data_IF_624348971127
#
_entry.id   IF_624348971127
#
_cell.length_a   1.000
_cell.length_b   1.000
_cell.length_c   1.000
_cell.angle_alpha   90.00
_cell.angle_beta   90.00
_cell.angle_gamma   90.00
#
_symmetry.space_group_name_H-M   'P 1'
#
loop_
_entity.id
_entity.type
_entity.pdbx_description
1 polymer ?
#
# COMPACT_ATOMS: atom_id res chain seq x y z
N UNK A 1 10.17 29.29 14.14
CA UNK A 1 9.02 28.81 15.16
C UNK A 1 8.10 27.54 15.07
N UNK A 2 8.75 26.60 14.72
CA UNK A 2 7.55 25.15 14.20
C UNK A 2 6.75 25.15 14.91
N UNK A 3 5.22 26.14 14.70
CA UNK A 3 4.04 25.96 15.00
C UNK A 3 3.89 24.61 14.81
N UNK A 4 3.11 23.94 16.34
CA UNK A 4 3.29 22.50 16.20
C UNK A 4 1.68 22.24 15.44
N UNK A 5 2.17 20.84 14.24
CA UNK A 5 1.20 20.48 12.90
C UNK A 5 0.44 19.83 13.69
N UNK A 6 0.60 19.01 14.94
CA UNK A 6 -0.29 18.41 15.80
C UNK A 6 -0.99 19.58 16.47
N UNK A 7 -2.00 20.65 16.20
CA UNK A 7 -2.61 21.62 16.22
C UNK A 7 -3.92 21.69 15.62
N UNK A 8 -3.95 21.39 13.92
CA UNK A 8 -5.21 20.95 13.43
C UNK A 8 -5.64 19.78 13.20
N UNK A 9 -5.54 18.83 13.91
CA UNK A 9 -6.02 17.65 14.19
C UNK A 9 -7.08 17.79 15.90
N UNK A 10 -7.98 17.23 15.43
CA UNK A 10 -8.61 16.91 16.67
C UNK A 10 -7.77 16.38 18.06
N UNK A 11 -7.62 16.26 19.26
CA UNK A 11 -6.45 16.30 20.20
C UNK A 11 -6.99 14.48 20.66
N UNK A 12 -8.21 13.96 20.34
CA UNK A 12 -8.51 12.60 20.19
C UNK A 12 -8.02 12.23 19.23
N UNK A 13 -7.45 12.31 18.05
CA UNK A 13 -7.21 11.82 17.46
C UNK A 13 -5.63 11.61 16.85
N UNK A 14 -4.79 11.80 17.89
CA UNK A 14 -3.04 11.91 17.89
C UNK A 14 -2.46 11.25 18.95
N UNK A 15 -2.11 10.30 18.77
CA UNK A 15 -2.19 8.88 19.56
C UNK A 15 -0.43 8.45 19.98
N UNK A 16 0.10 8.76 20.58
CA UNK A 16 1.56 7.85 20.98
C UNK A 16 1.19 6.96 21.90
N UNK A 17 1.79 5.61 21.33
CA UNK A 17 2.02 4.52 21.91
C UNK A 17 3.36 4.16 23.00
N UNK A 18 3.36 4.57 24.49
CA UNK A 18 5.00 5.05 24.98
C UNK A 18 4.83 3.29 25.35
N UNK A 19 4.59 1.85 25.53
CA UNK A 19 4.77 0.49 26.17
C UNK A 19 3.22 0.54 26.44
N UNK A 20 2.36 0.47 26.58
CA UNK A 20 0.87 0.48 27.04
C UNK A 20 -0.05 -0.85 26.42
N UNK A 21 0.08 -2.03 26.79
CA UNK A 21 -1.30 -3.11 25.93
C UNK A 21 -2.82 -2.05 26.00
N UNK A 22 -3.22 -2.65 24.99
CA UNK A 22 -4.60 -2.10 24.43
C UNK A 22 -4.93 -2.29 23.10
N UNK A 23 -3.47 -2.14 22.73
CA UNK A 23 -4.03 -2.80 21.18
C UNK A 23 -2.87 -3.88 20.40
N UNK A 24 -3.73 -4.87 20.60
CA UNK A 24 -3.09 -5.89 19.35
C UNK A 24 -1.99 -5.30 18.66
N UNK A 25 -1.27 -5.90 17.92
CA UNK A 25 -0.46 -6.06 16.50
C UNK A 25 0.23 -4.76 16.57
N UNK A 26 0.53 -3.80 17.07
CA UNK A 26 0.96 -2.30 17.35
C UNK A 26 2.17 -2.09 18.38
N UNK A 27 3.44 -1.81 17.83
CA UNK A 27 4.70 -1.75 18.20
C UNK A 27 4.76 -0.86 19.31
N UNK A 28 5.60 -1.17 20.27
CA UNK A 28 6.17 0.11 21.57
C UNK A 28 6.96 1.20 20.33
N UNK A 29 6.95 2.17 21.08
CA UNK A 29 7.09 3.80 20.59
C UNK A 29 6.59 3.87 18.70
N UNK A 30 4.98 3.66 18.75
CA UNK A 30 4.10 3.99 17.61
C UNK A 30 3.56 5.30 17.99
N UNK A 31 3.59 6.02 17.05
CA UNK A 31 2.62 7.29 16.72
C UNK A 31 1.46 6.72 15.74
N UNK A 32 0.55 7.45 15.72
CA UNK A 32 -0.94 6.91 15.52
C UNK A 32 -1.91 8.02 14.94
N UNK A 33 -2.72 8.85 13.96
CA UNK A 33 -2.83 9.74 13.70
C UNK A 33 -4.07 9.23 12.91
N UNK A 34 -5.17 9.63 13.24
CA UNK A 34 -6.61 9.32 12.41
C UNK A 34 -7.85 9.04 12.81
N UNK A 35 -7.50 8.18 14.10
CA UNK A 35 -8.64 7.10 14.81
C UNK A 35 -8.76 7.96 15.66
N UNK A 36 -10.39 8.35 15.83
CA UNK A 36 -11.39 8.37 17.06
C UNK A 36 -11.25 8.15 18.21
N UNK A 37 -11.44 8.16 19.39
CA UNK A 37 -11.43 7.32 21.09
C UNK A 37 -12.36 8.04 21.66
N UNK A 38 -13.20 7.26 21.69
CA UNK A 38 -14.33 7.45 22.48
C UNK A 38 -14.47 6.46 24.18
N UNK A 39 -13.84 5.58 24.09
CA UNK A 39 -13.90 4.61 25.08
C UNK A 39 -12.93 4.32 26.11
N UNK A 40 -11.41 4.61 25.65
CA UNK A 40 -10.41 4.77 26.29
C UNK A 40 -8.81 5.13 25.75
N UNK A 41 -9.12 6.91 26.13
CA UNK A 41 -8.08 7.91 25.32
C UNK A 41 -7.11 7.56 25.51
N UNK A 42 -6.16 6.89 24.82
CA UNK A 42 -4.61 7.24 24.77
C UNK A 42 -3.80 8.92 24.57
N UNK A 43 -2.94 8.77 25.40
CA UNK A 43 -2.57 10.18 25.46
C UNK A 43 -2.41 10.94 23.95
N UNK A 44 -3.04 12.29 24.25
CA UNK A 44 -3.12 13.18 23.14
C UNK A 44 -1.37 13.44 22.85
N UNK A 45 -0.66 13.49 21.90
CA UNK A 45 0.72 14.26 21.42
C UNK A 45 0.36 15.44 20.86
N UNK A 46 0.81 16.25 21.47
CA UNK A 46 0.99 17.87 20.05
C UNK A 46 2.50 17.72 20.12
N UNK A 47 3.46 16.44 19.72
CA UNK A 47 4.58 16.18 18.82
C UNK A 47 5.03 14.92 19.21
N UNK A 48 5.73 14.46 17.40
CA UNK A 48 6.27 13.49 17.61
C UNK A 48 7.76 13.39 18.74
N UNK A 49 7.52 12.12 19.41
CA UNK A 49 8.35 12.33 20.03
C UNK A 49 9.77 11.67 19.21
N UNK A 50 11.08 12.41 19.62
CA UNK A 50 11.76 11.70 18.65
C UNK A 50 12.42 9.89 18.63
N UNK A 51 12.31 9.19 19.76
CA UNK A 51 11.86 7.57 20.24
C UNK A 51 10.79 6.85 18.79
N UNK A 52 10.02 7.72 18.21
CA UNK A 52 9.28 6.62 16.96
C UNK A 52 10.31 6.18 16.15
N UNK A 53 9.50 4.93 16.46
CA UNK A 53 10.27 4.04 15.37
C UNK A 53 8.77 3.64 14.17
N UNK A 54 7.80 3.44 14.17
CA UNK A 54 6.52 3.49 13.79
C UNK A 54 5.78 4.35 13.55
N UNK A 55 5.10 4.70 12.47
CA UNK A 55 4.05 5.47 12.34
C UNK A 55 2.55 5.13 11.36
N UNK A 56 1.74 4.99 12.11
CA UNK A 56 0.17 4.80 11.65
C UNK A 56 -0.60 5.97 11.32
N UNK A 57 -0.76 6.41 9.89
CA UNK A 57 -1.28 7.45 9.38
C UNK A 57 -2.74 6.90 8.70
N UNK A 58 -3.77 7.22 9.64
CA UNK A 58 -5.45 7.20 8.54
C UNK A 58 -5.33 8.56 8.08
N UNK A 59 -5.28 8.61 6.78
CA UNK A 59 -5.13 10.23 6.34
C UNK A 59 -6.81 10.12 5.36
N UNK A 60 -7.41 11.29 5.57
CA UNK A 60 -8.55 11.78 4.57
C UNK A 60 -7.45 12.47 3.46
N UNK A 61 -7.79 12.87 2.08
CA UNK A 61 -7.23 13.89 1.48
C UNK A 61 -6.79 15.41 2.16
N UNK A 62 -6.98 15.68 3.10
CA UNK A 62 -6.27 16.85 3.53
C UNK A 62 -5.91 16.68 4.93
N UNK A 63 -5.07 15.48 5.16
CA UNK A 63 -4.10 15.07 6.01
C UNK A 63 -2.53 14.99 5.37
N UNK A 64 -1.78 15.39 4.28
CA UNK A 64 -0.53 15.21 3.63
C UNK A 64 -0.23 16.00 4.47
N UNK A 65 -0.36 17.15 4.74
CA UNK A 65 0.50 17.81 6.21
C UNK A 65 1.60 16.76 7.12
N UNK A 66 1.31 15.58 7.79
CA UNK A 66 1.82 14.98 8.67
C UNK A 66 3.17 13.93 8.21
N UNK A 67 2.88 13.64 6.78
CA UNK A 67 4.32 13.13 6.22
C UNK A 67 4.87 14.54 5.78
N UNK A 68 4.47 15.32 5.16
CA UNK A 68 5.76 16.43 5.05
C UNK A 68 6.42 16.68 6.46
N UNK A 69 5.76 16.95 7.70
CA UNK A 69 6.66 17.58 8.94
C UNK A 69 7.16 15.75 9.36
N UNK A 70 6.84 15.06 9.47
CA UNK A 70 7.58 13.52 9.68
C UNK A 70 9.17 13.87 8.76
N UNK A 71 8.91 14.06 7.49
CA UNK A 71 10.46 14.62 6.74
C UNK A 71 10.89 15.56 7.41
N UNK A 72 10.35 16.83 7.00
CA UNK A 72 11.23 17.94 7.54
C UNK A 72 12.03 17.84 9.04
N UNK A 73 11.19 17.15 10.26
CA UNK A 73 11.79 16.76 11.23
C UNK A 73 12.87 15.52 11.06
N UNK A 74 13.32 14.96 10.12
CA UNK A 74 14.06 13.86 10.02
C UNK A 74 13.50 12.57 10.61
N UNK A 75 12.31 12.57 11.00
CA UNK A 75 11.69 11.40 11.65
C UNK A 75 11.57 9.78 10.31
N UNK A 76 11.87 10.30 9.09
CA UNK A 76 12.06 9.54 8.12
C UNK A 76 12.86 8.53 8.47
N UNK A 77 14.35 8.96 8.45
CA UNK A 77 15.37 8.46 8.93
C UNK A 77 15.41 7.32 10.26
N UNK A 78 14.72 7.20 11.28
CA UNK A 78 14.27 6.28 11.85
C UNK A 78 12.89 5.22 11.71
N UNK A 79 12.18 5.76 10.50
CA UNK A 79 11.02 5.42 10.63
C UNK A 79 10.92 3.67 10.48
N UNK A 80 10.64 2.59 10.89
CA UNK A 80 10.67 1.13 10.65
C UNK A 80 9.32 0.10 9.82
N UNK A 81 8.02 1.19 10.63
CA UNK A 81 6.70 0.97 9.70
C UNK A 81 6.32 1.75 9.46
N UNK A 82 5.71 2.00 8.38
CA UNK A 82 4.55 3.24 7.65
C UNK A 82 3.69 2.70 6.89
N UNK A 83 2.13 3.40 7.61
CA UNK A 83 1.03 2.49 7.18
C UNK A 83 0.01 3.87 6.73
N UNK A 84 -0.26 3.81 5.36
CA UNK A 84 -0.99 5.02 4.70
C UNK A 84 -2.10 4.46 4.23
N UNK A 85 -3.30 4.93 5.45
CA UNK A 85 -4.87 4.53 4.45
C UNK A 85 -6.02 5.52 4.83
N UNK A 86 -7.14 5.08 4.53
CA UNK A 86 -8.50 5.76 4.48
C UNK A 86 -8.86 5.81 6.17
N UNK A 87 -9.38 7.16 6.33
CA UNK A 87 -10.21 7.55 7.63
C UNK A 87 -11.63 7.60 7.67
N UNK A 88 -12.46 6.65 8.66
CA UNK A 88 -13.34 6.60 9.03
C UNK A 88 -14.50 8.25 8.92
N UNK A 89 -13.70 9.11 9.42
CA UNK A 89 -14.64 10.45 10.14
C UNK A 89 -14.86 11.34 8.80
N UNK A 90 -14.13 10.95 7.48
CA UNK A 90 -14.28 12.07 6.38
C UNK A 90 -14.85 11.53 5.29
N UNK A 91 -16.25 9.93 5.35
CA UNK A 91 -17.23 9.68 4.48
C UNK A 91 -17.66 10.83 3.52
N UNK A 92 -17.15 11.50 2.77
CA UNK A 92 -17.10 11.96 1.39
C UNK A 92 -17.13 10.59 0.31
N UNK A 93 -18.48 9.82 -0.14
CA UNK A 93 -18.36 8.77 -0.85
C UNK A 93 -17.80 9.31 -2.35
N UNK A 94 -16.05 8.85 -3.03
CA UNK A 94 -16.13 9.67 -4.05
C UNK A 94 -14.14 9.52 -4.11
N UNK A 95 -14.06 9.21 -5.05
CA UNK A 95 -12.41 8.77 -5.91
C UNK A 95 -11.61 9.61 -4.98
N UNK A 96 -10.24 9.04 -4.23
CA UNK A 96 -9.28 9.86 -3.76
C UNK A 96 -8.08 9.46 -4.47
N UNK A 97 -7.69 10.45 -4.75
CA UNK A 97 -6.18 11.00 -5.21
C UNK A 97 -5.11 10.87 -3.89
N UNK A 98 -4.23 10.12 -4.26
CA UNK A 98 -3.37 10.52 -3.27
C UNK A 98 -1.97 10.07 -3.76
N UNK A 99 -1.74 10.98 -4.94
CA UNK A 99 -0.33 11.10 -5.74
C UNK A 99 0.48 11.70 -5.72
N UNK A 100 -0.41 13.28 -4.83
CA UNK A 100 0.91 13.75 -3.83
C UNK A 100 1.34 13.38 -2.39
N UNK A 101 1.28 12.33 -1.84
CA UNK A 101 1.63 11.69 -0.87
C UNK A 101 2.53 10.98 -1.42
N UNK A 102 2.49 10.25 -2.82
CA UNK A 102 3.78 9.77 -3.60
C UNK A 102 5.12 10.95 -3.65
N UNK A 103 4.23 11.87 -3.99
CA UNK A 103 5.58 12.74 -4.54
C UNK A 103 5.78 13.90 -3.35
N UNK A 104 5.86 13.61 -1.75
CA UNK A 104 5.85 14.07 -0.80
C UNK A 104 7.21 12.85 -0.52
N UNK A 105 6.94 11.57 -0.62
CA UNK A 105 7.28 9.88 -0.37
C UNK A 105 8.79 9.98 -1.01
N UNK A 106 8.97 10.88 -2.29
CA UNK A 106 9.76 10.99 -3.05
C UNK A 106 10.94 12.03 -3.01
N UNK A 107 10.55 12.66 -2.25
CA UNK A 107 11.60 14.02 -1.51
C UNK A 107 12.56 13.64 -0.41
N UNK A 108 12.28 12.62 0.09
CA UNK A 108 13.33 11.83 1.14
C UNK A 108 13.43 10.53 1.15
N UNK A 109 14.56 9.79 1.77
CA UNK A 109 15.24 8.62 2.05
C UNK A 109 14.18 8.03 3.03
N UNK A 110 13.97 6.60 3.17
CA UNK A 110 13.51 5.88 4.47
C UNK A 110 14.57 4.59 4.50
N UNK A 111 15.69 4.72 5.11
CA UNK A 111 16.91 3.91 5.02
C UNK A 111 16.56 3.33 6.09
N UNK A 112 15.39 2.58 7.20
CA UNK A 112 15.04 1.75 7.98
C UNK A 112 13.58 1.53 7.89
N UNK A 113 13.16 1.98 6.50
CA UNK A 113 11.84 1.58 6.69
C UNK A 113 11.51 -0.04 5.91
N UNK A 114 11.15 -0.97 6.73
CA UNK A 114 11.07 -2.47 6.48
C UNK A 114 9.80 -2.90 5.80
N UNK A 115 8.46 -2.26 6.69
CA UNK A 115 7.20 -2.09 6.26
C UNK A 115 6.69 -1.09 5.60
N UNK A 116 6.07 -0.67 4.24
CA UNK A 116 5.29 0.38 3.79
C UNK A 116 3.88 -0.79 3.60
N UNK A 117 2.68 -0.12 3.91
CA UNK A 117 1.48 -0.38 3.52
C UNK A 117 0.96 1.42 2.87
N UNK A 118 0.20 1.58 2.01
CA UNK A 118 -0.40 2.48 0.99
C UNK A 118 -1.50 2.61 0.79
N UNK A 119 -2.43 2.93 0.78
CA UNK A 119 -3.99 2.97 0.38
C UNK A 119 -4.96 1.88 1.26
N UNK A 120 -3.99 1.70 2.51
CA UNK A 120 -4.80 0.64 3.43
C UNK A 120 -5.86 0.68 3.61
N UNK A 121 -7.11 0.15 3.21
CA UNK A 121 -8.49 -0.11 3.07
C UNK A 121 -8.37 -0.32 4.87
N UNK A 122 -7.95 -0.69 5.62
CA UNK A 122 -8.26 -1.41 7.06
C UNK A 122 -9.61 -0.67 7.78
N UNK A 123 -11.03 -0.92 7.16
CA UNK A 123 -12.44 -0.80 7.40
C UNK A 123 -12.66 -0.79 8.88
N UNK A 124 -12.70 0.14 9.20
CA UNK A 124 -12.83 0.58 10.66
C UNK A 124 -14.47 0.86 10.31
N UNK A 125 -15.25 0.47 9.45
CA UNK A 125 -17.20 0.74 9.22
C UNK A 125 -17.18 -0.47 8.33
N UNK A 126 -17.61 -1.35 8.28
CA UNK A 126 -18.54 -2.28 7.99
C UNK A 126 -18.73 -2.09 6.35
N UNK A 127 -17.41 -1.37 5.58
CA UNK A 127 -17.79 -1.49 3.74
C UNK A 127 -16.82 -1.86 3.29
N UNK A 128 -16.73 -2.96 2.53
CA UNK A 128 -15.37 -3.20 1.44
C UNK A 128 -14.99 -2.84 0.07
N UNK A 129 -14.34 -3.25 -0.23
CA UNK A 129 -13.05 -2.75 -1.33
C UNK A 129 -13.30 -0.87 -2.27
N UNK A 130 -12.77 -0.18 -1.31
CA UNK A 130 -12.67 0.97 -1.77
C UNK A 130 -11.31 1.38 -2.19
N UNK A 131 -10.37 1.76 -3.39
CA UNK A 131 -9.44 1.90 -3.54
C UNK A 131 -9.00 3.18 -3.98
N UNK A 132 -7.73 4.26 -3.58
CA UNK A 132 -7.54 4.87 -4.13
C UNK A 132 -6.33 5.06 -5.51
N UNK A 133 -6.42 6.30 -5.98
CA UNK A 133 -5.20 6.29 -7.06
C UNK A 133 -3.81 7.12 -6.46
N UNK A 134 -2.84 6.25 -5.91
CA UNK A 134 -1.70 6.46 -5.41
C UNK A 134 -0.63 7.30 -6.34
N UNK A 135 -1.22 7.82 -7.53
CA UNK A 135 0.17 8.54 -8.58
C UNK A 135 0.71 7.24 -8.68
N UNK A 136 2.26 8.05 -9.64
CA UNK A 136 3.60 7.51 -9.68
C UNK A 136 3.79 7.10 -8.05
N UNK A 137 4.38 5.51 -8.09
CA UNK A 137 5.44 5.54 -6.75
C UNK A 137 6.94 5.33 -7.15
N UNK A 138 6.91 5.26 -8.65
CA UNK A 138 8.32 5.06 -8.61
C UNK A 138 9.75 5.17 -7.87
N UNK A 139 9.71 6.62 -7.61
CA UNK A 139 10.43 7.65 -6.97
C UNK A 139 10.43 7.27 -5.42
N UNK A 140 9.10 7.04 -4.95
CA UNK A 140 9.06 6.95 -3.34
C UNK A 140 9.35 5.51 -2.95
N UNK A 141 9.32 4.62 -3.75
CA UNK A 141 9.89 3.29 -3.31
C UNK A 141 11.24 3.30 -3.77
N UNK A 142 11.82 3.60 -4.58
CA UNK A 142 13.31 3.75 -4.85
C UNK A 142 14.15 4.41 -3.57
N UNK A 143 13.56 5.00 -2.66
CA UNK A 143 14.02 5.83 -1.04
C UNK A 143 13.51 5.30 -0.44
N UNK A 144 13.22 3.51 -0.46
CA UNK A 144 13.20 2.79 0.49
C UNK A 144 13.79 1.39 1.01
N UNK A 145 14.97 1.27 0.75
CA UNK A 145 16.26 0.57 0.32
C UNK A 145 15.96 -0.64 0.83
N UNK A 146 15.59 -0.64 2.40
CA UNK A 146 15.50 -1.30 3.43
C UNK A 146 14.15 -2.33 3.64
N UNK A 147 13.01 -1.78 2.43
CA UNK A 147 11.65 -2.64 2.48
C UNK A 147 11.67 -4.04 2.68
N UNK A 148 11.13 -5.17 3.20
CA UNK A 148 10.94 -6.36 3.38
C UNK A 148 9.70 -6.79 3.43
N UNK A 149 8.27 -6.02 3.34
CA UNK A 149 6.88 -5.91 3.13
C UNK A 149 6.58 -4.39 2.45
N UNK A 150 5.66 -4.83 1.23
CA UNK A 150 5.53 -4.14 0.87
C UNK A 150 3.71 -4.07 0.19
N UNK A 151 2.68 -2.94 0.79
CA UNK A 151 1.25 -3.52 0.29
C UNK A 151 0.91 -2.29 -0.55
N UNK A 152 0.34 -2.61 -1.55
CA UNK A 152 -0.05 -1.22 -2.73
C UNK A 152 -1.30 -1.74 -2.59
N UNK A 153 -2.53 -0.92 -1.81
CA UNK A 153 -4.25 -0.78 -1.96
C UNK A 153 -4.24 0.03 -2.97
N UNK A 154 -4.73 -0.18 -4.32
CA UNK A 154 -5.63 0.78 -5.37
C UNK A 154 -5.09 0.76 -6.58
N UNK A 155 -5.14 1.79 -7.62
CA UNK A 155 -4.45 2.05 -8.95
C UNK A 155 -3.46 3.00 -8.32
N UNK A 156 -1.91 2.40 -9.07
CA UNK A 156 -1.23 3.05 -9.32
C UNK A 156 0.07 3.16 -10.42
N UNK A 157 1.32 3.93 -10.84
CA UNK A 157 1.82 3.86 -12.09
C UNK A 157 3.18 4.06 -11.63
N UNK A 158 3.83 3.22 -12.23
CA UNK A 158 5.75 3.34 -12.44
C UNK A 158 6.16 3.85 -13.37
N UNK A 159 7.10 4.41 -13.31
CA UNK A 159 7.92 5.21 -14.51
C UNK A 159 9.34 4.17 -14.70
N UNK A 160 9.62 3.15 -13.83
CA UNK A 160 10.78 2.98 -13.89
C UNK A 160 10.84 1.56 -12.91
N UNK A 161 11.34 0.68 -13.43
CA UNK A 161 12.08 -0.62 -12.33
C UNK A 161 12.23 -0.03 -11.13
N UNK A 162 11.86 -0.72 -10.07
CA UNK A 162 11.90 -0.18 -8.81
C UNK A 162 12.90 -1.36 -8.09
N UNK A 163 13.92 -1.18 -7.62
CA UNK A 163 14.95 -2.44 -6.56
C UNK A 163 14.92 -2.64 -5.54
N UNK A 164 14.30 -3.51 -5.01
CA UNK A 164 14.27 -3.34 -3.31
C UNK A 164 14.68 -5.13 -2.94
N UNK A 165 16.03 -5.12 -2.73
CA UNK A 165 16.99 -6.64 -2.88
C UNK A 165 16.30 -7.43 -1.39
N UNK A 166 15.59 -6.55 -0.54
CA UNK A 166 15.34 -7.01 0.78
C UNK A 166 13.76 -7.29 0.91
N UNK A 167 13.13 -7.16 -0.41
CA UNK A 167 11.71 -7.61 -0.28
C UNK A 167 11.49 -8.73 0.25
N UNK A 168 10.57 -9.22 1.10
CA UNK A 168 9.77 -10.64 1.32
C UNK A 168 8.46 -10.88 1.00
N UNK A 169 8.04 -9.82 0.88
CA UNK A 169 6.38 -10.01 0.94
C UNK A 169 5.84 -8.70 -0.15
N UNK A 170 5.50 -9.12 -1.40
CA UNK A 170 4.78 -8.01 -2.03
C UNK A 170 3.25 -8.45 -2.15
N UNK A 171 2.54 -7.37 -1.61
CA UNK A 171 0.95 -7.35 -1.66
C UNK A 171 0.69 -6.44 -2.71
N UNK A 172 -0.04 -6.17 -3.96
CA UNK A 172 -1.15 -5.40 -4.79
C UNK A 172 -2.56 -5.68 -4.81
N UNK A 173 -3.46 -5.04 -4.52
CA UNK A 173 -4.73 -4.91 -4.58
C UNK A 173 -5.21 -3.62 -4.83
N UNK A 174 -6.09 -4.09 -6.16
CA UNK A 174 -6.89 -2.73 -6.73
C UNK A 174 -8.35 -3.59 -7.04
N UNK A 175 -9.18 -3.28 -6.05
CA UNK A 175 -10.15 -3.23 -6.35
C UNK A 175 -11.30 -2.22 -6.36
N UNK A 176 -12.50 -2.13 -7.27
CA UNK A 176 -13.46 -0.98 -7.65
C UNK A 176 -12.69 0.43 -7.63
N UNK A 177 -12.53 0.14 -8.77
CA UNK A 177 -12.49 2.03 -8.86
C UNK A 177 -13.51 3.02 -9.77
N UNK A 178 -14.03 3.97 -8.75
CA UNK A 178 -15.08 4.81 -9.09
C UNK A 178 -14.79 5.88 -10.01
N UNK A 179 -13.88 6.02 -10.22
CA UNK A 179 -13.70 7.13 -11.37
C UNK A 179 -13.18 6.59 -12.84
N UNK A 180 -13.88 6.95 -14.10
CA UNK A 180 -13.87 6.12 -15.30
C UNK A 180 -12.05 6.35 -15.74
N UNK A 181 -11.88 7.90 -15.21
CA UNK A 181 -10.53 8.64 -16.15
C UNK A 181 -9.17 7.99 -15.35
N UNK A 182 -9.27 7.26 -14.17
CA UNK A 182 -8.01 6.94 -13.95
C UNK A 182 -7.51 5.36 -14.08
N UNK A 183 -8.66 4.72 -14.08
CA UNK A 183 -8.85 3.04 -14.88
C UNK A 183 -8.06 2.31 -13.95
N UNK A 184 -7.63 1.05 -14.75
CA UNK A 184 -7.00 0.08 -14.19
C UNK A 184 -5.40 0.27 -13.68
N UNK A 185 -4.79 -0.59 -12.94
CA UNK A 185 -3.38 -0.49 -13.06
C UNK A 185 -2.87 -0.99 -14.66
N UNK A 186 -2.32 -0.04 -15.25
CA UNK A 186 -1.71 -0.86 -16.66
C UNK A 186 -0.93 -1.69 -16.71
N UNK A 187 -0.85 -2.31 -18.21
CA UNK A 187 0.03 -3.48 -18.10
C UNK A 187 1.49 -3.06 -17.80
N UNK A 188 1.35 -1.74 -18.70
CA UNK A 188 3.06 -1.34 -18.72
C UNK A 188 3.31 -1.22 -17.05
N UNK A 189 2.70 -0.21 -16.10
CA UNK A 189 3.05 -0.83 -15.10
C UNK A 189 3.74 -2.30 -14.33
N UNK A 190 2.39 -2.65 -14.44
CA UNK A 190 2.26 -4.44 -14.42
C UNK A 190 4.21 -4.99 -14.75
N UNK A 191 4.28 -4.60 -15.99
CA UNK A 191 5.55 -5.27 -17.14
C UNK A 191 6.92 -4.66 -15.79
N UNK A 192 6.74 -3.34 -15.47
CA UNK A 192 7.83 -2.95 -15.23
C UNK A 192 7.81 -3.87 -13.50
N UNK A 193 6.98 -3.37 -12.95
CA UNK A 193 6.83 -4.46 -11.38
C UNK A 193 7.34 -5.82 -11.47
N UNK A 194 6.68 -6.50 -12.34
CA UNK A 194 7.38 -7.96 -12.64
C UNK A 194 9.16 -8.07 -13.10
N UNK A 195 9.22 -6.82 -14.07
CA UNK A 195 10.32 -7.28 -14.24
C UNK A 195 11.65 -6.55 -13.58
N UNK A 196 11.10 -6.18 -12.09
CA UNK A 196 11.85 -5.33 -10.73
C UNK A 196 12.78 -6.42 -9.99
N UNK A 197 13.73 -5.55 -9.49
CA UNK A 197 14.44 -6.38 -8.63
C UNK A 197 14.24 -6.76 -7.08
N UNK A 198 13.54 -7.84 -7.38
CA UNK A 198 13.06 -8.32 -5.91
C UNK A 198 14.12 -10.16 -5.33
N UNK A 199 14.96 -10.30 -5.24
CA UNK A 199 16.19 -11.08 -4.86
C UNK A 199 15.47 -12.05 -4.07
N UNK A 200 14.86 -11.49 -2.86
CA UNK A 200 14.45 -11.83 -1.87
C UNK A 200 12.68 -12.33 -1.63
N UNK A 201 12.16 -12.11 -2.90
CA UNK A 201 10.64 -12.07 -2.69
C UNK A 201 10.12 -13.45 -2.34
N UNK A 202 9.36 -13.86 -1.29
CA UNK A 202 8.48 -15.20 -1.36
C UNK A 202 7.30 -15.35 -1.35
N UNK A 203 6.77 -14.35 -0.95
CA UNK A 203 5.53 -14.19 -1.44
C UNK A 203 5.31 -13.28 -1.94
N UNK A 204 4.13 -13.22 -3.19
CA UNK A 204 4.04 -12.20 -4.37
C UNK A 204 2.40 -12.76 -4.46
N UNK A 205 1.61 -11.80 -4.01
CA UNK A 205 -0.02 -11.35 -3.96
C UNK A 205 -0.47 -9.87 -4.92
N UNK A 206 -1.18 -10.67 -6.06
CA UNK A 206 -1.64 -9.60 -7.41
C UNK A 206 -3.09 -9.74 -7.09
N UNK A 207 -3.72 -8.67 -6.68
CA UNK A 207 -5.47 -9.07 -7.14
C UNK A 207 -5.46 -7.61 -8.01
N UNK A 208 -5.92 -7.49 -8.87
CA UNK A 208 -6.80 -6.83 -10.00
C UNK A 208 -8.12 -7.32 -10.40
N UNK A 209 -8.80 -7.33 -9.65
CA UNK A 209 -10.47 -7.28 -9.73
C UNK A 209 -10.55 -5.59 -9.48
N UNK A 210 -10.60 -5.15 -10.67
CA UNK A 210 -11.32 -3.78 -10.87
C UNK A 210 -12.55 -4.08 -11.59
N UNK A 211 -13.75 -3.91 -10.63
CA UNK A 211 -15.28 -3.98 -11.05
C UNK A 211 -15.95 -2.74 -11.55
N UNK A 212 -15.96 -1.81 -12.51
CA UNK A 212 -15.93 -0.36 -12.73
C UNK A 212 -18.20 -0.14 -12.25
N UNK A 213 -19.09 -1.23 -11.87
CA UNK A 213 -20.07 -0.94 -11.82
C UNK A 213 -20.96 -1.90 -11.12
N UNK A 214 -22.17 -1.76 -10.44
CA UNK A 214 -22.74 -3.27 -9.73
C UNK A 214 -23.82 -3.58 -11.26
N UNK A 215 -24.14 -2.47 -12.06
CA UNK A 215 -25.04 -2.67 -12.84
C UNK A 215 -25.25 -2.52 -14.41
N UNK A 216 -23.68 -2.48 -14.70
CA UNK A 216 -23.65 -3.00 -16.06
C UNK A 216 -22.62 -3.78 -16.44
N UNK A 217 -21.77 -4.25 -17.66
CA UNK A 217 -20.43 -5.08 -17.94
C UNK A 217 -19.61 -3.86 -18.13
N UNK A 218 -19.03 -3.50 -16.47
CA UNK A 218 -18.05 -3.00 -16.02
C UNK A 218 -16.98 -3.11 -17.10
N UNK A 219 -16.55 -1.89 -17.48
CA UNK A 219 -14.84 -2.14 -18.36
C UNK A 219 -14.00 -3.32 -17.64
N UNK A 220 -13.59 -4.61 -17.95
CA UNK A 220 -12.73 -5.40 -17.96
C UNK A 220 -11.29 -4.93 -18.36
N UNK A 221 -10.09 -5.22 -17.34
CA UNK A 221 -9.05 -4.82 -17.92
C UNK A 221 -8.46 -6.72 -18.42
N UNK A 222 -8.42 -7.54 -19.34
CA UNK A 222 -7.24 -8.26 -19.83
C UNK A 222 -6.02 -8.15 -20.07
N UNK A 223 -5.02 -8.80 -18.50
CA UNK A 223 -3.81 -8.37 -18.32
C UNK A 223 -3.32 -10.02 -18.90
N UNK A 224 -2.03 -9.78 -19.85
CA UNK A 224 -0.63 -10.36 -20.07
C UNK A 224 0.57 -10.28 -19.02
N UNK A 225 0.09 -11.93 -18.72
CA UNK A 225 1.45 -11.76 -17.75
C UNK A 225 2.52 -12.68 -18.66
N UNK A 226 3.61 -11.89 -18.38
CA UNK A 226 4.99 -12.69 -19.40
C UNK A 226 5.34 -13.84 -17.86
N UNK A 227 4.82 -14.92 -18.29
CA UNK A 227 5.41 -16.19 -17.77
C UNK A 227 7.09 -15.79 -17.27
N UNK A 228 7.88 -15.62 -18.32
CA UNK A 228 9.16 -15.95 -17.88
C UNK A 228 9.71 -14.49 -16.73
N UNK A 229 8.89 -13.41 -16.59
CA UNK A 229 9.42 -13.14 -15.81
C UNK A 229 8.66 -13.09 -14.37
N UNK A 230 7.98 -14.30 -13.76
CA UNK A 230 8.39 -14.95 -12.42
C UNK A 230 9.60 -15.86 -12.30
N UNK A 231 9.85 -16.27 -13.49
CA UNK A 231 11.69 -17.18 -13.19
C UNK A 231 12.73 -16.51 -12.48
N UNK A 232 12.32 -14.84 -12.43
CA UNK A 232 13.67 -14.22 -11.76
C UNK A 232 13.23 -14.10 -10.39
N UNK A 233 12.10 -14.44 -9.79
CA UNK A 233 12.01 -14.73 -8.23
C UNK A 233 12.10 -15.62 -7.77
N UNK A 234 13.76 -16.05 -7.14
CA UNK A 234 14.16 -17.14 -7.03
C UNK A 234 13.92 -17.41 -5.56
N UNK A 235 13.94 -17.07 -5.47
CA UNK A 235 13.07 -17.65 -3.86
C UNK A 235 11.24 -17.35 -3.44
N UNK A 236 10.85 -17.13 -4.55
CA UNK A 236 9.47 -17.06 -4.69
C UNK A 236 8.54 -18.58 -3.90
N UNK A 237 8.12 -18.59 -2.76
CA UNK A 237 7.13 -19.96 -2.37
C UNK A 237 5.77 -19.45 -2.64
N UNK A 238 4.98 -18.60 -2.69
CA UNK A 238 3.59 -18.29 -2.43
C UNK A 238 3.71 -17.45 -3.35
N UNK A 239 2.45 -17.84 -4.34
CA UNK A 239 2.31 -16.76 -5.36
C UNK A 239 0.44 -17.21 -5.01
N UNK A 240 -0.07 -15.66 -5.05
CA UNK A 240 -1.60 -15.26 -5.42
C UNK A 240 -1.68 -14.36 -6.44
N UNK A 241 -2.53 -15.35 -7.82
CA UNK A 241 -2.80 -13.88 -8.76
C UNK A 241 -4.22 -14.19 -8.83
N UNK A 242 -4.97 -13.40 -9.04
CA UNK A 242 -6.39 -12.79 -9.27
C UNK A 242 -6.71 -11.70 -9.97
N UNK A 243 -7.93 -12.13 -10.82
CA UNK A 243 -7.74 -11.01 -11.99
C UNK A 243 -8.50 -10.98 -13.25
N UNK A 244 -8.58 -10.70 -14.28
CA UNK A 244 -8.97 -10.47 -15.57
C UNK A 244 -7.88 -11.02 -16.61
N UNK A 245 -7.67 -11.90 -16.96
CA UNK A 245 -6.55 -12.39 -17.88
C UNK A 245 -7.24 -12.87 -19.29
N UNK A 246 -5.71 -12.49 -20.33
CA UNK A 246 -6.06 -13.27 -21.75
C UNK A 246 -6.49 -14.51 -21.84
N UNK A 247 -6.91 -15.66 -22.36
CA UNK A 247 -6.75 -16.63 -22.78
C UNK A 247 -5.66 -17.94 -22.28
N UNK A 248 -5.77 -18.39 -21.74
CA UNK A 248 -4.33 -19.50 -21.43
C UNK A 248 -3.64 -19.07 -20.44
N UNK A 249 -3.60 -17.90 -20.17
CA UNK A 249 -2.48 -17.35 -18.74
C UNK A 249 -2.16 -17.90 -18.15
N UNK A 250 -3.30 -18.15 -17.26
CA UNK A 250 -2.93 -19.01 -15.81
C UNK A 250 -2.73 -20.77 -16.22
N UNK A 251 -3.24 -21.01 -16.93
CA UNK A 251 -2.26 -22.48 -18.04
C UNK A 251 -0.76 -22.34 -18.03
N UNK A 252 -0.89 -21.79 -18.63
CA UNK A 252 0.92 -21.18 -19.00
C UNK A 252 1.74 -21.01 -17.68
N UNK A 253 1.24 -20.44 -17.04
CA UNK A 253 1.77 -20.22 -15.51
C UNK A 253 1.33 -21.06 -14.49
N UNK A 254 0.52 -21.91 -14.75
CA UNK A 254 0.77 -23.19 -14.10
C UNK A 254 1.63 -23.94 -14.45
N UNK A 255 1.86 -24.77 -15.57
CA UNK A 255 2.60 -25.09 -16.62
C UNK A 255 3.81 -24.87 -15.61
N UNK A 256 4.45 -23.36 -15.85
CA UNK A 256 5.72 -23.21 -15.61
C UNK A 256 6.11 -23.26 -13.60
N UNK A 257 5.25 -23.22 -12.79
CA UNK A 257 5.62 -22.84 -11.73
C UNK A 257 5.13 -23.79 -10.55
N UNK A 258 4.17 -24.36 -11.30
CA UNK A 258 3.62 -25.87 -10.30
C UNK A 258 5.10 -26.74 -9.59
N UNK A 259 5.82 -26.80 -10.31
CA UNK A 259 6.80 -27.80 -9.72
C UNK A 259 7.75 -26.94 -8.94
N UNK A 260 7.47 -25.76 -8.75
CA UNK A 260 8.81 -24.37 -8.49
C UNK A 260 8.06 -23.84 -6.91
N UNK A 261 6.86 -23.76 -7.00
CA UNK A 261 5.92 -22.87 -6.22
C UNK A 261 5.45 -23.81 -5.08
N UNK A 262 5.64 -23.83 -3.89
CA UNK A 262 4.49 -24.36 -2.73
C UNK A 262 2.85 -24.15 -2.79
N UNK A 263 2.72 -22.91 -2.80
CA UNK A 263 1.82 -22.33 -2.47
C UNK A 263 1.35 -21.09 -4.12
N UNK A 264 0.38 -21.93 -4.89
CA UNK A 264 0.53 -21.50 -6.23
C UNK A 264 -1.23 -21.33 -6.16
N UNK A 265 -1.89 -20.14 -6.11
CA UNK A 265 -3.19 -19.87 -6.60
C UNK A 265 -3.66 -19.04 -7.76
N UNK A 266 -3.95 -19.20 -8.59
CA UNK A 266 -4.21 -18.81 -9.84
C UNK A 266 -5.67 -18.60 -10.02
N UNK A 267 -6.55 -17.47 -10.41
CA UNK A 267 -8.18 -17.14 -10.11
C UNK A 267 -8.47 -16.28 -11.95
N UNK A 268 -9.03 -16.59 -13.00
CA UNK A 268 -9.25 -15.33 -13.65
C UNK A 268 -10.73 -15.60 -13.67
N UNK A 269 -11.09 -14.30 -14.00
CA UNK A 269 -12.75 -14.43 -13.57
C UNK A 269 -12.95 -14.05 -14.77
N UNK A 270 -13.02 -14.68 -15.75
CA UNK A 270 -14.08 -14.97 -16.92
C UNK A 270 -15.61 -15.68 -16.76
N UNK A 271 -15.84 -14.89 -16.84
CA UNK A 271 -17.69 -15.20 -17.05
C UNK A 271 -17.69 -16.54 -18.08
N UNK A 272 -17.95 -17.59 -17.54
CA UNK A 272 -18.16 -18.67 -17.93
C UNK A 272 -19.80 -19.13 -18.68
#
# INVERSE_FOLDING_TARGET
>A
MARSFLKKYPKDQRLFKSERSGFEGWRSNSCIFGIPHYNNPLPSIDKLPGSTTSVFAYFAEGNFEIIENLIERGLNEQLEHLVIGSQISSYQYGFKNYARISELLSRAEFPKLKTFVYGDEFLLANQDAYYPYLGDVSAALGNMPALERLKLYGVFALSSRVNLPKLVELGIHSYWVTDEQLGFISQATLDLLLSSGFESLETLEIDLICNYSYDTDGAKQYYQLDEQLFLNFRALNALYICGYFKAGTTDRLTRLLSAKIQKLSLEDINES
#
